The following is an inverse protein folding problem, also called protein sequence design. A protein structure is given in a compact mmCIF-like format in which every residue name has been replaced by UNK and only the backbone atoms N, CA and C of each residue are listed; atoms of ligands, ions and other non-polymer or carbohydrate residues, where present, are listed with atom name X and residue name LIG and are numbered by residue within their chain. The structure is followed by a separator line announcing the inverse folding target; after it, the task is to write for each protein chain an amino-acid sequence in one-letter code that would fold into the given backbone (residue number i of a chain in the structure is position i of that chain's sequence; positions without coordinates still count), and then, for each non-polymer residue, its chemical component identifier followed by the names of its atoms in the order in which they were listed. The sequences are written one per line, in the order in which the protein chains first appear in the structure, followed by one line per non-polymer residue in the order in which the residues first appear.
data_IF_260956862705
#
_entry.id   IF_260956862705
#
_cell.length_a   1.000
_cell.length_b   1.000
_cell.length_c   1.000
_cell.angle_alpha   90.00
_cell.angle_beta   90.00
_cell.angle_gamma   90.00
#
_symmetry.space_group_name_H-M   'P 1'
#
loop_
_entity.id
_entity.type
_entity.pdbx_description
1 polymer ?
2 non-polymer ?
3 non-polymer ?
4 non-polymer ?
5 water ?
#
# COMPACT_ATOMS: atom_id res chain seq x y z
CA UNK A 10 1.75 -9.72 -18.28
C UNK A 10 1.16 -8.33 -18.51
N UNK A 11 -0.17 -8.25 -18.56
CA UNK A 11 -0.86 -6.99 -18.76
C UNK A 11 -0.91 -6.23 -17.44
N UNK A 12 -0.14 -5.16 -17.33
CA UNK A 12 -0.07 -4.39 -16.09
C UNK A 12 -1.31 -3.54 -15.84
N UNK A 13 -2.19 -3.39 -16.84
CA UNK A 13 -3.22 -2.36 -16.82
C UNK A 13 -4.47 -2.88 -16.13
N UNK A 14 -4.73 -2.37 -14.92
CA UNK A 14 -5.92 -2.74 -14.17
C UNK A 14 -7.04 -1.79 -14.53
N UNK A 15 -8.20 -2.33 -14.86
CA UNK A 15 -9.39 -1.57 -15.22
C UNK A 15 -10.55 -2.08 -14.38
N UNK A 16 -11.18 -1.18 -13.62
CA UNK A 16 -12.30 -1.52 -12.76
C UNK A 16 -13.39 -0.48 -12.99
N UNK A 17 -14.64 -0.92 -12.89
CA UNK A 17 -15.79 -0.05 -13.10
C UNK A 17 -16.82 -0.28 -12.02
N UNK A 18 -17.58 0.76 -11.71
CA UNK A 18 -18.78 0.62 -10.90
C UNK A 18 -19.87 1.52 -11.50
N UNK A 19 -21.09 1.02 -11.52
CA UNK A 19 -22.26 1.78 -11.92
C UNK A 19 -23.09 2.07 -10.69
N UNK A 20 -23.46 3.34 -10.49
CA UNK A 20 -24.24 3.73 -9.32
C UNK A 20 -25.45 4.54 -9.75
N UNK A 21 -26.56 4.44 -9.04
CA UNK A 21 -27.76 5.22 -9.41
C UNK A 21 -27.73 6.61 -8.81
N UNK A 22 -26.60 7.29 -8.90
CA UNK A 22 -26.48 8.68 -8.53
C UNK A 22 -26.10 9.51 -9.76
N UNK A 23 -26.55 10.75 -9.84
CA UNK A 23 -26.19 11.58 -10.99
C UNK A 23 -24.71 11.96 -10.98
N UNK A 24 -24.22 12.34 -12.17
CA UNK A 24 -22.79 12.58 -12.35
C UNK A 24 -22.31 13.67 -11.39
N UNK A 25 -23.13 14.70 -11.17
CA UNK A 25 -22.69 15.80 -10.32
C UNK A 25 -22.48 15.31 -8.88
N UNK A 26 -23.34 14.43 -8.40
CA UNK A 26 -23.18 13.90 -7.04
C UNK A 26 -21.94 13.03 -6.94
N UNK A 27 -21.72 12.15 -7.93
CA UNK A 27 -20.54 11.30 -7.92
C UNK A 27 -19.28 12.15 -7.97
N UNK A 28 -19.28 13.19 -8.81
CA UNK A 28 -18.10 14.04 -8.93
C UNK A 28 -17.74 14.67 -7.58
N UNK A 29 -18.74 15.21 -6.87
CA UNK A 29 -18.47 15.75 -5.54
C UNK A 29 -17.91 14.69 -4.61
N UNK A 30 -18.47 13.47 -4.68
CA UNK A 30 -18.05 12.41 -3.76
C UNK A 30 -16.62 11.97 -4.00
N UNK A 31 -16.10 12.13 -5.23
CA UNK A 31 -14.72 11.72 -5.51
C UNK A 31 -13.74 12.88 -5.53
N UNK A 32 -14.18 14.12 -5.24
CA UNK A 32 -13.28 15.28 -5.21
C UNK A 32 -13.30 16.07 -3.91
N UNK A 33 -14.47 16.29 -3.31
CA UNK A 33 -14.54 17.06 -2.06
C UNK A 33 -13.82 16.27 -0.97
N UNK A 34 -12.74 16.80 -0.38
CA UNK A 34 -12.00 15.99 0.60
C UNK A 34 -12.85 15.51 1.77
N UNK A 35 -13.85 16.29 2.20
CA UNK A 35 -14.71 15.81 3.28
C UNK A 35 -15.48 14.56 2.86
N UNK A 36 -15.90 14.50 1.61
CA UNK A 36 -16.63 13.32 1.14
C UNK A 36 -15.68 12.19 0.78
N UNK A 37 -14.51 12.51 0.21
CA UNK A 37 -13.52 11.47 -0.09
C UNK A 37 -13.11 10.74 1.18
N UNK A 38 -13.04 11.45 2.30
CA UNK A 38 -12.67 10.84 3.57
C UNK A 38 -13.75 9.91 4.11
N UNK A 39 -14.95 9.92 3.54
CA UNK A 39 -16.00 9.03 4.03
C UNK A 39 -15.93 7.64 3.42
N UNK A 40 -15.21 7.46 2.30
CA UNK A 40 -15.13 6.15 1.65
C UNK A 40 -13.74 5.75 1.21
N UNK A 41 -12.84 6.69 0.93
CA UNK A 41 -11.54 6.38 0.34
C UNK A 41 -10.40 6.60 1.32
N UNK A 42 -10.13 7.84 1.69
CA UNK A 42 -9.00 8.15 2.55
C UNK A 42 -8.94 9.64 2.75
N UNK A 43 -7.95 10.07 3.51
CA UNK A 43 -7.79 11.47 3.89
C UNK A 43 -6.82 12.16 2.93
N UNK A 44 -7.33 13.14 2.18
CA UNK A 44 -6.51 13.94 1.28
C UNK A 44 -5.90 15.11 2.05
N UNK A 45 -4.59 15.34 1.85
CA UNK A 45 -3.97 16.52 2.47
C UNK A 45 -4.44 17.81 1.82
N UNK A 46 -4.90 17.75 0.57
CA UNK A 46 -5.38 18.88 -0.19
C UNK A 46 -6.21 18.33 -1.33
N UNK A 47 -7.20 19.06 -1.83
CA UNK A 47 -7.94 18.57 -2.99
C UNK A 47 -7.01 18.41 -4.18
N UNK A 48 -7.35 17.47 -5.05
CA UNK A 48 -6.62 17.31 -6.30
C UNK A 48 -6.78 18.55 -7.17
N UNK A 49 -5.65 19.09 -7.63
CA UNK A 49 -5.60 20.31 -8.42
C UNK A 49 -4.62 20.11 -9.56
N UNK A 50 -5.00 20.57 -10.76
CA UNK A 50 -4.14 20.40 -11.93
C UNK A 50 -2.73 20.88 -11.66
N UNK A 51 -1.75 20.02 -11.89
CA UNK A 51 -0.36 20.38 -11.79
C UNK A 51 0.19 20.46 -10.38
N UNK A 52 -0.56 20.00 -9.39
CA UNK A 52 -0.16 20.12 -7.98
C UNK A 52 -0.04 18.75 -7.33
N UNK A 53 0.78 18.69 -6.30
CA UNK A 53 0.96 17.47 -5.55
C UNK A 53 0.02 17.42 -4.36
N UNK A 54 -0.34 16.20 -3.97
CA UNK A 54 -1.09 15.99 -2.74
C UNK A 54 -0.74 14.59 -2.21
N UNK A 55 -1.44 14.20 -1.14
CA UNK A 55 -1.24 12.90 -0.52
C UNK A 55 -2.58 12.38 -0.07
N UNK A 56 -2.73 11.05 -0.06
CA UNK A 56 -3.88 10.40 0.56
C UNK A 56 -3.37 9.42 1.60
N UNK A 57 -3.99 9.47 2.78
CA UNK A 57 -3.57 8.70 3.93
C UNK A 57 -4.76 7.87 4.40
N UNK A 58 -4.53 6.58 4.64
CA UNK A 58 -5.62 5.68 5.00
C UNK A 58 -5.78 5.51 6.51
N UNK A 59 -4.90 6.11 7.31
CA UNK A 59 -5.07 6.13 8.74
C UNK A 59 -4.46 4.94 9.46
N UNK A 60 -3.79 4.07 8.73
CA UNK A 60 -3.24 2.83 9.27
C UNK A 60 -1.76 2.66 8.96
N UNK A 61 -1.08 3.71 8.52
CA UNK A 61 0.29 3.63 8.07
C UNK A 61 0.43 3.70 6.57
N UNK A 62 -0.60 3.34 5.82
CA UNK A 62 -0.54 3.35 4.37
C UNK A 62 -0.90 4.73 3.81
N UNK A 63 -0.28 5.07 2.70
CA UNK A 63 -0.54 6.34 2.04
C UNK A 63 0.01 6.25 0.62
N UNK A 64 -0.43 7.17 -0.24
CA UNK A 64 0.17 7.40 -1.56
C UNK A 64 0.56 8.87 -1.65
N UNK A 65 1.76 9.14 -2.20
CA UNK A 65 2.11 10.47 -2.68
C UNK A 65 1.57 10.64 -4.09
N UNK A 66 0.91 11.77 -4.37
CA UNK A 66 0.17 11.97 -5.61
C UNK A 66 0.67 13.22 -6.33
N UNK A 67 0.79 13.12 -7.65
CA UNK A 67 0.99 14.29 -8.52
C UNK A 67 -0.17 14.31 -9.50
N UNK A 68 -0.91 15.40 -9.53
CA UNK A 68 -2.16 15.49 -10.29
C UNK A 68 -1.88 16.14 -11.63
N UNK A 69 -2.28 15.47 -12.71
CA UNK A 69 -2.07 15.97 -14.04
C UNK A 69 -3.26 16.74 -14.57
N UNK A 70 -4.48 16.23 -14.38
CA UNK A 70 -5.69 16.83 -14.94
C UNK A 70 -6.85 16.68 -13.98
N UNK A 71 -7.60 17.76 -13.77
CA UNK A 71 -8.90 17.72 -13.11
C UNK A 71 -9.87 18.36 -14.09
N UNK A 72 -10.78 17.55 -14.64
CA UNK A 72 -11.80 18.01 -15.58
C UNK A 72 -13.17 17.90 -14.91
N UNK A 73 -13.74 18.99 -14.42
CA UNK A 73 -14.97 18.89 -13.62
C UNK A 73 -16.06 18.01 -14.24
N UNK A 74 -16.62 17.13 -13.42
CA UNK A 74 -17.69 16.22 -13.78
C UNK A 74 -17.31 15.30 -14.95
N UNK A 75 -16.01 15.06 -15.11
CA UNK A 75 -15.50 14.26 -16.21
C UNK A 75 -14.43 13.28 -15.73
N UNK A 76 -13.27 13.78 -15.34
CA UNK A 76 -12.24 12.82 -14.95
C UNK A 76 -11.13 13.47 -14.13
N UNK A 77 -10.44 12.62 -13.40
CA UNK A 77 -9.21 12.95 -12.68
C UNK A 77 -8.10 12.08 -13.23
N UNK A 78 -6.99 12.70 -13.61
CA UNK A 78 -5.81 11.98 -14.08
C UNK A 78 -4.64 12.36 -13.19
N UNK A 79 -4.00 11.36 -12.61
CA UNK A 79 -2.92 11.60 -11.66
C UNK A 79 -1.97 10.42 -11.64
N UNK A 80 -0.80 10.67 -11.05
CA UNK A 80 0.23 9.66 -10.84
C UNK A 80 0.45 9.52 -9.34
N UNK A 81 0.76 8.30 -8.89
CA UNK A 81 1.03 8.18 -7.47
C UNK A 81 2.05 7.08 -7.18
N UNK A 82 2.55 7.12 -5.94
CA UNK A 82 3.62 6.24 -5.47
C UNK A 82 3.23 5.73 -4.10
N UNK A 83 3.06 4.41 -3.98
CA UNK A 83 2.62 3.82 -2.71
C UNK A 83 3.71 3.93 -1.66
N UNK A 84 3.33 4.45 -0.49
CA UNK A 84 4.23 4.68 0.64
C UNK A 84 5.36 5.64 0.27
N UNK A 85 5.20 6.37 -0.83
CA UNK A 85 6.23 7.28 -1.29
C UNK A 85 7.44 6.62 -1.92
N UNK A 86 7.49 5.29 -1.95
CA UNK A 86 8.65 4.58 -2.47
C UNK A 86 8.31 3.68 -3.64
N UNK A 87 7.04 3.32 -3.84
CA UNK A 87 6.66 2.44 -4.92
C UNK A 87 6.80 3.08 -6.29
N UNK A 88 6.81 2.25 -7.32
CA UNK A 88 6.93 2.78 -8.68
C UNK A 88 5.73 3.65 -9.03
N UNK A 89 5.97 4.62 -9.91
CA UNK A 89 4.90 5.54 -10.28
C UNK A 89 3.85 4.83 -11.12
N UNK A 90 2.59 4.94 -10.68
CA UNK A 90 1.44 4.42 -11.39
C UNK A 90 0.65 5.56 -12.01
N UNK A 91 0.16 5.33 -13.23
CA UNK A 91 -0.74 6.25 -13.91
C UNK A 91 -2.17 5.85 -13.57
N UNK A 92 -2.91 6.75 -12.91
CA UNK A 92 -4.26 6.45 -12.45
C UNK A 92 -5.24 7.39 -13.12
N UNK A 93 -6.38 6.85 -13.55
CA UNK A 93 -7.44 7.69 -14.08
C UNK A 93 -8.78 7.32 -13.47
N UNK A 94 -9.56 8.32 -13.05
CA UNK A 94 -10.93 8.13 -12.60
C UNK A 94 -11.81 8.89 -13.56
N UNK A 95 -12.64 8.18 -14.33
CA UNK A 95 -13.42 8.77 -15.41
C UNK A 95 -14.89 8.50 -15.19
N UNK A 96 -15.71 9.54 -15.28
CA UNK A 96 -17.15 9.43 -15.09
C UNK A 96 -17.85 9.49 -16.42
N UNK A 97 -18.79 8.58 -16.63
CA UNK A 97 -19.69 8.62 -17.77
C UNK A 97 -21.12 8.56 -17.27
N UNK A 98 -21.92 9.53 -17.67
CA UNK A 98 -23.32 9.56 -17.29
C UNK A 98 -24.18 8.67 -18.16
N UNK A 99 -25.24 8.15 -17.57
CA UNK A 99 -26.17 7.31 -18.29
C UNK A 99 -27.61 7.62 -17.89
N UNK A 100 -28.54 6.99 -18.60
CA UNK A 100 -29.95 7.18 -18.27
C UNK A 100 -30.30 6.51 -16.95
N UNK A 101 -29.72 5.33 -16.68
CA UNK A 101 -29.97 4.62 -15.45
C UNK A 101 -29.00 4.99 -14.33
N UNK A 102 -27.73 5.16 -14.66
CA UNK A 102 -26.71 5.27 -13.63
C UNK A 102 -25.51 6.05 -14.14
N UNK A 103 -24.64 6.44 -13.20
CA UNK A 103 -23.32 6.97 -13.50
C UNK A 103 -22.31 5.84 -13.40
N UNK A 104 -21.39 5.78 -14.35
CA UNK A 104 -20.32 4.80 -14.30
C UNK A 104 -19.00 5.51 -13.97
N UNK A 105 -18.29 4.98 -12.99
CA UNK A 105 -16.91 5.38 -12.73
C UNK A 105 -15.99 4.30 -13.24
N UNK A 106 -15.05 4.67 -14.10
CA UNK A 106 -14.05 3.76 -14.63
C UNK A 106 -12.69 4.14 -14.06
N UNK A 107 -12.01 3.18 -13.43
CA UNK A 107 -10.69 3.37 -12.86
C UNK A 107 -9.68 2.66 -13.74
N UNK A 108 -8.67 3.39 -14.19
CA UNK A 108 -7.50 2.86 -14.88
C UNK A 108 -6.29 2.98 -13.96
N UNK A 109 -5.48 1.92 -13.87
CA UNK A 109 -4.27 1.95 -13.05
C UNK A 109 -3.21 1.14 -13.81
N UNK A 110 -2.20 1.82 -14.36
CA UNK A 110 -1.15 1.16 -15.09
C UNK A 110 0.22 1.55 -14.55
N UNK A 111 1.16 0.66 -14.73
CA UNK A 111 2.53 0.85 -14.29
C UNK A 111 3.45 -0.02 -15.13
N UNK A 112 4.35 0.57 -15.91
CA UNK A 112 5.20 -0.24 -16.79
C UNK A 112 6.01 -1.25 -16.00
N UNK A 113 5.99 -2.50 -16.46
CA UNK A 113 6.74 -3.57 -15.84
C UNK A 113 6.14 -4.13 -14.57
N UNK A 114 4.88 -3.80 -14.27
CA UNK A 114 4.25 -4.30 -13.07
C UNK A 114 4.30 -5.83 -13.02
N UNK A 115 4.79 -6.43 -11.94
CA UNK A 115 4.78 -7.89 -11.85
C UNK A 115 3.35 -8.43 -11.99
N UNK A 116 3.21 -9.51 -12.76
CA UNK A 116 1.91 -10.15 -12.85
C UNK A 116 1.39 -10.56 -11.49
N UNK A 117 2.29 -10.86 -10.55
CA UNK A 117 1.88 -11.27 -9.21
C UNK A 117 1.16 -10.14 -8.46
N UNK A 118 1.33 -8.89 -8.90
CA UNK A 118 0.68 -7.76 -8.25
C UNK A 118 -0.70 -7.45 -8.80
N UNK A 119 -0.99 -7.89 -10.03
CA UNK A 119 -2.17 -7.40 -10.73
C UNK A 119 -3.45 -7.81 -10.01
N UNK A 120 -3.52 -9.07 -9.59
CA UNK A 120 -4.75 -9.56 -8.96
C UNK A 120 -5.05 -8.80 -7.68
N UNK A 121 -4.03 -8.60 -6.84
CA UNK A 121 -4.23 -7.85 -5.60
C UNK A 121 -4.71 -6.43 -5.90
N UNK A 122 -4.16 -5.81 -6.94
CA UNK A 122 -4.53 -4.44 -7.26
C UNK A 122 -5.95 -4.35 -7.79
N UNK A 123 -6.36 -5.32 -8.61
CA UNK A 123 -7.75 -5.34 -9.06
C UNK A 123 -8.69 -5.49 -7.86
N UNK A 124 -8.36 -6.39 -6.93
CA UNK A 124 -9.20 -6.56 -5.76
C UNK A 124 -9.23 -5.29 -4.93
N UNK A 125 -8.09 -4.60 -4.82
CA UNK A 125 -8.04 -3.35 -4.07
C UNK A 125 -8.94 -2.29 -4.65
N UNK A 126 -8.92 -2.13 -5.97
CA UNK A 126 -9.77 -1.13 -6.60
C UNK A 126 -11.25 -1.54 -6.56
N UNK A 127 -11.55 -2.84 -6.62
CA UNK A 127 -12.93 -3.27 -6.47
C UNK A 127 -13.44 -2.94 -5.07
N UNK A 128 -12.59 -3.08 -4.06
CA UNK A 128 -12.94 -2.69 -2.70
C UNK A 128 -13.23 -1.21 -2.62
N UNK A 129 -12.38 -0.37 -3.22
CA UNK A 129 -12.57 1.06 -3.13
C UNK A 129 -13.85 1.49 -3.85
N UNK A 130 -14.12 0.97 -5.06
CA UNK A 130 -15.35 1.41 -5.73
C UNK A 130 -16.57 0.83 -5.02
N UNK A 131 -16.42 -0.31 -4.34
CA UNK A 131 -17.53 -0.81 -3.53
C UNK A 131 -17.84 0.09 -2.35
N UNK A 132 -16.80 0.73 -1.79
CA UNK A 132 -17.02 1.65 -0.68
C UNK A 132 -17.65 2.96 -1.19
N UNK A 133 -17.23 3.42 -2.37
CA UNK A 133 -17.88 4.57 -2.96
C UNK A 133 -19.38 4.32 -3.12
N UNK A 134 -19.75 3.16 -3.66
CA UNK A 134 -21.16 2.86 -3.90
C UNK A 134 -21.94 2.81 -2.58
N UNK A 135 -21.35 2.23 -1.55
CA UNK A 135 -22.01 2.18 -0.24
C UNK A 135 -22.27 3.57 0.31
N UNK A 136 -21.26 4.44 0.23
CA UNK A 136 -21.38 5.80 0.74
C UNK A 136 -22.44 6.59 -0.03
N UNK A 137 -22.49 6.44 -1.36
CA UNK A 137 -23.53 7.12 -2.14
C UNK A 137 -24.91 6.60 -1.79
N UNK A 138 -25.02 5.31 -1.48
CA UNK A 138 -26.33 4.72 -1.19
C UNK A 138 -26.86 5.19 0.16
N UNK A 139 -26.03 5.15 1.20
CA UNK A 139 -26.51 5.33 2.56
C UNK A 139 -26.15 6.67 3.18
N UNK A 140 -25.14 7.35 2.64
CA UNK A 140 -24.63 8.56 3.25
C UNK A 140 -23.76 8.33 4.47
N UNK A 141 -23.58 7.09 4.88
CA UNK A 141 -22.78 6.74 6.05
C UNK A 141 -21.35 6.48 5.62
N UNK A 142 -20.37 6.64 6.51
CA UNK A 142 -19.01 6.30 6.13
C UNK A 142 -18.87 4.81 5.83
N UNK A 143 -18.08 4.52 4.81
CA UNK A 143 -17.81 3.16 4.39
C UNK A 143 -16.32 2.84 4.39
N UNK A 144 -15.49 3.72 4.95
CA UNK A 144 -14.05 3.50 5.07
C UNK A 144 -13.74 2.21 5.82
N UNK A 145 -12.65 1.55 5.46
CA UNK A 145 -12.09 0.60 6.42
C UNK A 145 -11.25 1.33 7.44
N UNK A 146 -11.11 0.74 8.64
CA UNK A 146 -10.34 1.42 9.67
C UNK A 146 -8.86 1.12 9.57
N UNK A 147 -8.49 -0.14 9.34
CA UNK A 147 -7.09 -0.49 9.14
C UNK A 147 -7.01 -1.79 8.36
N UNK A 148 -6.05 -1.85 7.45
CA UNK A 148 -5.93 -3.00 6.56
C UNK A 148 -5.20 -4.15 7.24
N UNK A 149 -5.74 -5.36 7.10
CA UNK A 149 -5.25 -6.48 7.90
C UNK A 149 -3.85 -6.93 7.53
N UNK A 150 -3.36 -6.65 6.33
CA UNK A 150 -2.02 -7.05 5.92
C UNK A 150 -1.23 -5.81 5.51
N UNK A 151 0.10 -5.90 5.70
CA UNK A 151 1.07 -4.89 5.27
C UNK A 151 1.71 -5.38 3.99
N UNK A 152 1.85 -4.49 3.01
CA UNK A 152 2.68 -4.82 1.85
C UNK A 152 3.29 -3.54 1.31
N UNK A 153 4.28 -3.70 0.45
CA UNK A 153 4.91 -2.57 -0.16
C UNK A 153 5.94 -3.08 -1.14
N UNK A 154 6.41 -2.17 -1.99
CA UNK A 154 7.47 -2.52 -2.92
C UNK A 154 8.28 -1.30 -3.29
N UNK A 155 9.48 -1.56 -3.80
CA UNK A 155 10.35 -0.53 -4.34
C UNK A 155 11.14 -1.14 -5.48
N UNK A 156 11.33 -0.38 -6.55
CA UNK A 156 12.12 -0.85 -7.68
C UNK A 156 13.56 -0.43 -7.47
N UNK A 157 14.45 -1.40 -7.51
CA UNK A 157 15.86 -1.20 -7.32
C UNK A 157 16.58 -1.30 -8.66
N UNK A 158 17.72 -0.62 -8.82
CA UNK A 158 18.53 -0.84 -10.01
C UNK A 158 19.04 -2.27 -10.09
N UNK A 159 19.33 -2.68 -11.33
CA UNK A 159 19.92 -3.99 -11.61
C UNK A 159 21.44 -3.94 -11.41
N UNK A 160 21.86 -3.58 -10.20
CA UNK A 160 23.26 -3.40 -9.89
C UNK A 160 23.85 -4.56 -9.12
N UNK A 161 25.06 -4.33 -8.58
CA UNK A 161 25.81 -5.38 -7.89
C UNK A 161 25.26 -5.69 -6.49
N UNK A 162 24.72 -4.69 -5.79
CA UNK A 162 24.15 -4.95 -4.47
C UNK A 162 22.77 -5.56 -4.64
N UNK A 163 22.50 -6.62 -3.89
CA UNK A 163 21.19 -7.24 -3.86
C UNK A 163 20.72 -7.35 -2.42
N UNK A 164 19.43 -7.11 -2.14
CA UNK A 164 18.97 -7.06 -0.74
C UNK A 164 18.85 -8.43 -0.06
N UNK A 165 18.84 -9.53 -0.81
CA UNK A 165 18.55 -10.83 -0.23
C UNK A 165 19.80 -11.71 -0.20
N UNK A 166 20.79 -11.27 0.56
CA UNK A 166 22.02 -12.02 0.80
C UNK A 166 22.28 -12.02 2.29
N UNK A 167 22.87 -13.09 2.80
CA UNK A 167 23.14 -13.10 4.24
C UNK A 167 23.99 -11.91 4.61
N UNK A 168 24.89 -11.49 3.73
CA UNK A 168 25.80 -10.39 4.01
C UNK A 168 25.23 -9.02 3.68
N UNK A 169 24.00 -8.92 3.16
CA UNK A 169 23.38 -7.61 2.92
C UNK A 169 22.09 -7.36 3.70
N UNK A 170 21.45 -8.38 4.28
CA UNK A 170 20.16 -8.14 4.90
C UNK A 170 20.27 -7.14 6.06
N UNK A 171 21.38 -7.14 6.80
CA UNK A 171 21.49 -6.19 7.90
C UNK A 171 21.68 -4.77 7.39
N UNK A 172 22.06 -4.60 6.12
CA UNK A 172 22.19 -3.27 5.53
C UNK A 172 20.87 -2.52 5.51
N UNK A 173 19.73 -3.21 5.42
CA UNK A 173 18.46 -2.52 5.23
C UNK A 173 17.32 -3.00 6.13
N UNK A 174 17.43 -4.20 6.74
CA UNK A 174 16.37 -4.66 7.62
C UNK A 174 16.67 -4.30 9.07
N UNK A 175 15.65 -4.01 9.87
CA UNK A 175 15.85 -3.65 11.29
C UNK A 175 15.99 -4.88 12.17
N UNK A 176 17.07 -5.63 11.96
CA UNK A 176 17.26 -6.92 12.61
C UNK A 176 18.63 -6.96 13.28
N UNK A 177 18.77 -7.87 14.25
CA UNK A 177 20.05 -8.15 14.86
C UNK A 177 20.14 -9.64 15.20
N UNK A 178 21.37 -10.11 15.35
CA UNK A 178 21.58 -11.51 15.62
C UNK A 178 21.33 -11.82 17.10
N UNK A 179 21.04 -13.09 17.37
CA UNK A 179 20.76 -13.59 18.72
C UNK A 179 21.54 -14.89 18.88
N UNK A 180 22.86 -14.77 18.99
CA UNK A 180 23.74 -15.92 18.99
C UNK A 180 24.39 -16.10 17.63
N UNK A 181 23.67 -16.73 16.70
CA UNK A 181 24.16 -16.88 15.33
C UNK A 181 22.94 -17.06 14.43
N UNK A 182 22.61 -16.01 13.67
CA UNK A 182 21.39 -15.97 12.90
C UNK A 182 20.45 -14.91 13.44
N UNK A 183 19.75 -14.19 12.57
CA UNK A 183 18.84 -13.13 13.04
C UNK A 183 17.84 -13.65 14.07
N UNK A 184 17.71 -12.91 15.17
CA UNK A 184 16.85 -13.31 16.28
C UNK A 184 15.96 -12.21 16.82
N UNK A 185 16.21 -10.96 16.42
CA UNK A 185 15.38 -9.82 16.82
C UNK A 185 14.99 -8.98 15.62
N UNK A 186 13.77 -8.44 15.68
CA UNK A 186 13.25 -7.46 14.75
C UNK A 186 12.84 -6.24 15.57
N UNK A 187 13.28 -5.05 15.16
CA UNK A 187 13.10 -3.84 15.96
C UNK A 187 12.15 -2.85 15.28
N UNK A 188 11.25 -2.29 16.09
CA UNK A 188 10.36 -1.20 15.69
C UNK A 188 10.73 -0.02 16.56
N UNK A 189 11.46 0.93 16.01
CA UNK A 189 12.07 2.02 16.78
C UNK A 189 11.25 3.28 16.54
N UNK A 190 10.42 3.65 17.51
CA UNK A 190 9.60 4.84 17.43
C UNK A 190 9.30 5.28 18.86
N UNK A 191 8.26 6.09 19.05
CA UNK A 191 7.99 6.61 20.38
C UNK A 191 7.03 5.74 21.19
N UNK A 192 6.74 4.53 20.72
CA UNK A 192 5.83 3.58 21.36
C UNK A 192 6.55 2.27 21.66
N UNK A 193 5.82 1.31 22.21
CA UNK A 193 6.37 0.02 22.54
C UNK A 193 5.38 -1.07 22.18
N UNK A 194 5.83 -2.34 22.13
CA UNK A 194 7.20 -2.81 22.35
C UNK A 194 8.17 -2.34 21.26
N UNK A 195 9.47 -2.34 21.54
CA UNK A 195 10.50 -2.04 20.55
C UNK A 195 11.17 -3.30 19.99
N UNK A 196 11.39 -4.31 20.83
CA UNK A 196 12.14 -5.52 20.47
C UNK A 196 11.18 -6.69 20.31
N UNK A 197 11.19 -7.31 19.14
CA UNK A 197 10.36 -8.46 18.84
C UNK A 197 11.21 -9.67 18.49
N UNK A 198 10.79 -10.84 18.97
CA UNK A 198 11.47 -12.08 18.65
C UNK A 198 11.23 -12.49 17.19
N UNK A 199 12.31 -12.80 16.50
CA UNK A 199 12.28 -13.25 15.11
C UNK A 199 12.56 -14.75 15.10
N UNK A 200 11.74 -15.51 14.37
CA UNK A 200 11.83 -16.96 14.32
C UNK A 200 11.78 -17.44 12.88
N UNK A 201 12.25 -18.66 12.67
CA UNK A 201 12.08 -19.37 11.40
C UNK A 201 12.66 -18.60 10.22
N UNK A 202 13.84 -18.00 10.42
CA UNK A 202 14.53 -17.31 9.33
C UNK A 202 14.90 -18.30 8.23
N UNK A 203 14.45 -18.03 7.01
CA UNK A 203 14.78 -18.87 5.84
C UNK A 203 15.10 -17.94 4.67
N UNK A 204 16.36 -17.90 4.27
CA UNK A 204 16.79 -17.04 3.17
C UNK A 204 17.20 -17.91 1.99
N UNK A 205 16.52 -17.70 0.85
CA UNK A 205 16.90 -18.28 -0.43
C UNK A 205 17.62 -17.18 -1.19
N UNK A 206 18.95 -17.27 -1.24
CA UNK A 206 19.79 -16.16 -1.68
C UNK A 206 19.31 -15.57 -3.01
N UNK A 207 19.10 -14.24 -3.01
CA UNK A 207 18.69 -13.44 -4.18
C UNK A 207 17.36 -13.91 -4.78
N UNK A 208 16.51 -14.54 -3.98
CA UNK A 208 15.20 -15.01 -4.43
C UNK A 208 14.10 -14.60 -3.45
N UNK A 209 14.20 -15.05 -2.20
CA UNK A 209 13.09 -14.90 -1.27
C UNK A 209 13.60 -15.08 0.15
N UNK A 210 12.90 -14.44 1.08
CA UNK A 210 13.21 -14.48 2.50
C UNK A 210 11.90 -14.60 3.25
N UNK A 211 11.80 -15.57 4.15
CA UNK A 211 10.64 -15.66 5.02
C UNK A 211 11.11 -15.74 6.46
N UNK A 212 10.28 -15.18 7.34
CA UNK A 212 10.50 -15.32 8.78
C UNK A 212 9.21 -14.94 9.48
N UNK A 213 9.18 -15.24 10.78
CA UNK A 213 8.04 -14.96 11.62
C UNK A 213 8.46 -13.96 12.67
N UNK A 214 7.55 -13.07 13.05
CA UNK A 214 7.78 -12.14 14.16
C UNK A 214 6.73 -12.40 15.23
N UNK A 215 7.20 -12.75 16.42
CA UNK A 215 6.33 -12.99 17.56
C UNK A 215 5.88 -11.65 18.13
N UNK A 216 4.63 -11.63 18.60
CA UNK A 216 4.03 -10.44 19.21
C UNK A 216 3.71 -10.76 20.66
N UNK A 217 4.27 -10.04 21.64
CA UNK A 217 3.94 -10.31 23.04
C UNK A 217 2.44 -10.29 23.29
N UNK A 218 1.96 -11.37 23.90
CA UNK A 218 0.56 -11.48 24.27
C UNK A 218 -0.32 -12.17 23.25
N UNK A 219 0.19 -12.40 22.04
CA UNK A 219 -0.64 -12.80 20.91
C UNK A 219 -0.84 -14.30 20.82
N UNK A 220 -1.95 -14.70 20.21
CA UNK A 220 -2.30 -16.11 20.07
C UNK A 220 -1.62 -16.79 18.89
N UNK A 221 -1.04 -16.02 17.97
CA UNK A 221 -0.33 -16.57 16.83
C UNK A 221 0.81 -15.63 16.49
N UNK A 222 1.67 -16.07 15.58
CA UNK A 222 2.81 -15.28 15.14
C UNK A 222 2.45 -14.57 13.85
N UNK A 223 3.13 -13.47 13.56
CA UNK A 223 2.99 -12.84 12.26
C UNK A 223 4.00 -13.44 11.29
N UNK A 224 3.69 -13.34 10.00
CA UNK A 224 4.47 -14.01 8.95
C UNK A 224 4.91 -12.99 7.93
N UNK A 225 6.20 -13.02 7.60
CA UNK A 225 6.79 -12.05 6.69
C UNK A 225 7.41 -12.76 5.51
N UNK A 226 7.14 -12.24 4.32
CA UNK A 226 7.68 -12.74 3.06
C UNK A 226 8.27 -11.57 2.32
N UNK A 227 9.54 -11.67 1.94
CA UNK A 227 10.25 -10.68 1.14
C UNK A 227 10.73 -11.37 -0.12
N UNK A 228 10.54 -10.73 -1.27
CA UNK A 228 10.93 -11.34 -2.52
C UNK A 228 11.50 -10.28 -3.45
N UNK A 229 12.34 -10.71 -4.37
CA UNK A 229 12.79 -9.85 -5.45
C UNK A 229 12.40 -10.48 -6.79
N UNK A 230 11.92 -9.65 -7.70
CA UNK A 230 11.54 -10.10 -9.04
C UNK A 230 12.34 -9.28 -10.05
N UNK A 231 13.11 -9.91 -10.93
CA UNK A 231 13.91 -9.13 -11.87
C UNK A 231 13.05 -8.58 -13.01
N UNK A 232 13.51 -7.47 -13.55
CA UNK A 232 12.84 -6.84 -14.68
C UNK A 232 13.75 -5.88 -15.41
N UNK A 233 13.39 -5.59 -16.67
CA UNK A 233 14.12 -4.57 -17.42
C UNK A 233 14.12 -3.24 -16.69
N UNK A 234 13.03 -2.93 -15.97
CA UNK A 234 12.92 -1.66 -15.26
C UNK A 234 13.78 -1.61 -14.00
N UNK A 235 14.33 -2.74 -13.58
CA UNK A 235 14.95 -2.89 -12.28
C UNK A 235 14.40 -4.09 -11.54
N UNK A 236 14.96 -4.33 -10.35
CA UNK A 236 14.53 -5.44 -9.50
C UNK A 236 13.48 -4.93 -8.54
N UNK A 237 12.32 -5.56 -8.52
CA UNK A 237 11.27 -5.14 -7.60
C UNK A 237 11.44 -5.90 -6.29
N UNK A 238 11.72 -5.16 -5.21
CA UNK A 238 11.80 -5.69 -3.87
C UNK A 238 10.44 -5.50 -3.23
N UNK A 239 9.80 -6.59 -2.81
CA UNK A 239 8.46 -6.56 -2.25
C UNK A 239 8.45 -7.21 -0.88
N UNK A 240 7.59 -6.70 0.00
CA UNK A 240 7.38 -7.27 1.31
C UNK A 240 5.90 -7.50 1.53
N UNK A 241 5.59 -8.58 2.23
CA UNK A 241 4.26 -8.85 2.75
C UNK A 241 4.41 -9.26 4.21
N UNK A 242 3.65 -8.64 5.10
CA UNK A 242 3.71 -8.98 6.52
C UNK A 242 2.28 -9.15 7.01
N UNK A 243 1.91 -10.38 7.35
CA UNK A 243 0.53 -10.77 7.61
C UNK A 243 0.36 -11.26 9.04
N UNK A 244 -0.90 -11.30 9.48
CA UNK A 244 -1.27 -11.91 10.75
C UNK A 244 -1.87 -10.97 11.77
N UNK A 245 -1.88 -9.66 11.51
CA UNK A 245 -2.23 -8.66 12.51
C UNK A 245 -3.66 -8.85 13.02
N UNK A 246 -4.55 -9.27 12.14
CA UNK A 246 -5.95 -9.45 12.49
C UNK A 246 -6.24 -10.75 13.24
N UNK A 247 -5.27 -11.65 13.38
CA UNK A 247 -5.50 -12.92 14.06
C UNK A 247 -4.65 -13.05 15.32
N UNK A 248 -4.23 -11.92 15.90
CA UNK A 248 -3.40 -11.93 17.09
C UNK A 248 -4.17 -12.18 18.38
N UNK A 249 -5.49 -12.08 18.37
CA UNK A 249 -6.24 -12.27 19.60
C UNK A 249 -6.01 -11.18 20.62
N UNK A 250 -5.69 -9.98 20.16
CA UNK A 250 -5.49 -8.82 21.02
C UNK A 250 -6.65 -7.85 20.80
N UNK A 251 -6.66 -6.77 21.57
CA UNK A 251 -7.70 -5.77 21.36
C UNK A 251 -7.52 -5.14 19.98
N UNK A 252 -8.61 -4.61 19.44
CA UNK A 252 -8.51 -4.05 18.10
C UNK A 252 -7.53 -2.89 18.07
N UNK A 253 -7.53 -2.05 19.11
CA UNK A 253 -6.57 -0.94 19.10
C UNK A 253 -5.14 -1.44 19.20
N UNK A 254 -4.89 -2.51 19.96
CA UNK A 254 -3.54 -3.07 20.00
C UNK A 254 -3.12 -3.58 18.63
N UNK A 255 -4.01 -4.31 17.95
CA UNK A 255 -3.70 -4.87 16.65
C UNK A 255 -3.47 -3.76 15.63
N UNK A 256 -4.34 -2.76 15.61
CA UNK A 256 -4.20 -1.65 14.70
C UNK A 256 -2.90 -0.89 14.93
N UNK A 257 -2.56 -0.64 16.19
CA UNK A 257 -1.34 0.10 16.49
C UNK A 257 -0.11 -0.67 16.04
N UNK A 258 -0.08 -1.98 16.29
CA UNK A 258 1.03 -2.79 15.81
C UNK A 258 1.11 -2.72 14.29
N UNK A 259 -0.01 -2.90 13.59
CA UNK A 259 0.02 -2.87 12.12
C UNK A 259 0.56 -1.54 11.62
N UNK A 260 0.08 -0.44 12.19
CA UNK A 260 0.53 0.89 11.80
C UNK A 260 2.03 1.06 12.05
N UNK A 261 2.51 0.67 13.22
CA UNK A 261 3.92 0.85 13.54
C UNK A 261 4.81 -0.01 12.64
N UNK A 262 4.41 -1.26 12.40
CA UNK A 262 5.19 -2.10 11.50
C UNK A 262 5.12 -1.58 10.07
N UNK A 263 3.99 -1.00 9.64
CA UNK A 263 3.95 -0.44 8.29
C UNK A 263 4.96 0.69 8.13
N UNK A 264 5.08 1.55 9.13
CA UNK A 264 6.06 2.63 9.06
C UNK A 264 7.47 2.05 9.05
N UNK A 265 7.69 0.97 9.79
CA UNK A 265 9.01 0.32 9.81
C UNK A 265 9.35 -0.23 8.44
N UNK A 266 8.40 -0.91 7.79
CA UNK A 266 8.67 -1.46 6.47
C UNK A 266 8.86 -0.35 5.45
N UNK A 267 8.13 0.75 5.57
CA UNK A 267 8.34 1.89 4.68
C UNK A 267 9.78 2.39 4.79
N UNK A 268 10.29 2.50 6.01
CA UNK A 268 11.67 2.93 6.21
C UNK A 268 12.66 1.91 5.65
N UNK A 269 12.36 0.62 5.81
CA UNK A 269 13.26 -0.41 5.32
C UNK A 269 13.35 -0.39 3.80
N UNK A 270 12.21 -0.27 3.12
CA UNK A 270 12.23 -0.19 1.66
C UNK A 270 13.03 1.02 1.20
N UNK A 271 12.88 2.14 1.90
CA UNK A 271 13.62 3.34 1.52
C UNK A 271 15.12 3.13 1.73
N UNK A 272 15.49 2.43 2.79
CA UNK A 272 16.91 2.17 3.05
C UNK A 272 17.48 1.22 2.01
N UNK A 273 16.71 0.20 1.62
CA UNK A 273 17.17 -0.68 0.56
C UNK A 273 17.45 0.11 -0.73
N UNK A 274 16.58 1.07 -1.05
CA UNK A 274 16.80 1.89 -2.23
C UNK A 274 18.12 2.66 -2.12
N UNK A 275 18.39 3.20 -0.93
CA UNK A 275 19.64 3.92 -0.72
C UNK A 275 20.84 2.98 -0.86
N UNK A 276 20.76 1.79 -0.27
CA UNK A 276 21.85 0.82 -0.40
C UNK A 276 22.11 0.46 -1.85
N UNK A 277 21.04 0.30 -2.63
CA UNK A 277 21.21 -0.13 -4.01
C UNK A 277 21.76 0.98 -4.90
N UNK A 278 21.72 2.22 -4.44
CA UNK A 278 22.33 3.32 -5.18
C UNK A 278 23.85 3.19 -5.16
#
# INVERSE_FOLDING_TARGET
SMPDGYLKLPDDWVRVMVSVPAPVDEVWEAVTDPRRVAQWFGHLSAPMTTGASTRVDFGDGDFFDIEVDHVEPRDRLLFRWSFLGVGPECQVGWTLTGGAEATTLTVDDSCPGRPGSEVAQLKAGWLDFVGRLARYLETGKPSRYDWRQEIDGSVVLPNGSWHPLREETVVDWLPIATNGAGPGWFFVVDEEGPRRFTLRDWQLDRERALTFAVEIPGARTVTACQVRTEPGERGRTLSVSHQGWHRLGLSDLQERTLRHRFAATWTAALSLAEECARTRQELP
#
